data_IF_452760439993
#
_entry.id   IF_452760439993
#
_cell.length_a   1.000
_cell.length_b   1.000
_cell.length_c   1.000
_cell.angle_alpha   90.00
_cell.angle_beta   90.00
_cell.angle_gamma   90.00
#
_symmetry.space_group_name_H-M   'P 1'
#
loop_
_entity.id
_entity.type
_entity.pdbx_description
1 polymer ?
#
# COMPACT_ATOMS: atom_id res chain seq x y z
N UNK A 1 8.48 1.20 -31.03
CA UNK A 1 8.83 2.16 -30.12
C UNK A 1 9.03 1.00 -28.77
N UNK A 2 10.65 0.97 -28.36
CA UNK A 2 10.74 0.34 -26.93
C UNK A 2 9.56 0.63 -25.45
N UNK A 3 9.23 0.01 -24.92
CA UNK A 3 7.73 -0.04 -24.19
C UNK A 3 9.46 0.90 -23.01
N UNK A 4 8.84 1.79 -22.49
CA UNK A 4 9.77 2.36 -21.44
C UNK A 4 9.15 1.87 -19.82
N UNK A 5 9.54 1.23 -19.46
CA UNK A 5 8.60 1.28 -17.84
C UNK A 5 9.17 1.93 -16.66
N UNK A 6 8.56 2.70 -16.49
CA UNK A 6 9.04 3.51 -15.34
C UNK A 6 8.37 3.12 -13.99
N UNK A 7 9.09 3.27 -12.71
CA UNK A 7 8.88 2.79 -11.10
C UNK A 7 8.72 3.95 -10.34
N UNK A 8 7.60 3.61 -9.83
CA UNK A 8 7.50 4.83 -9.07
C UNK A 8 6.68 4.75 -7.51
N UNK A 9 6.62 4.99 -6.26
CA UNK A 9 6.29 4.61 -5.26
C UNK A 9 5.05 5.74 -5.43
N UNK A 10 3.76 4.77 -4.51
CA UNK A 10 2.20 5.33 -4.66
C UNK A 10 2.05 7.22 -4.29
N UNK A 11 2.96 7.28 -3.57
CA UNK A 11 3.00 8.66 -2.61
C UNK A 11 3.54 9.53 -3.97
N UNK A 12 4.80 8.94 -4.73
CA UNK A 12 5.44 9.51 -5.57
C UNK A 12 4.76 9.49 -7.26
N UNK A 13 3.78 8.94 -6.98
CA UNK A 13 2.49 9.01 -7.92
C UNK A 13 1.80 9.75 -8.34
N UNK A 14 1.08 10.38 -6.65
CA UNK A 14 0.31 10.66 -6.36
C UNK A 14 0.41 12.76 -6.67
N UNK A 15 1.46 12.51 -6.16
CA UNK A 15 2.22 13.76 -6.02
C UNK A 15 2.48 14.38 -7.55
N UNK A 16 3.11 13.32 -8.07
CA UNK A 16 3.83 13.84 -9.34
C UNK A 16 2.86 13.97 -10.55
N UNK A 17 1.30 13.15 -10.69
CA UNK A 17 0.67 12.84 -11.43
C UNK A 17 -0.93 13.13 -11.59
N UNK A 18 -0.94 13.50 -10.28
CA UNK A 18 -2.04 13.70 -9.91
C UNK A 18 -2.33 15.58 -9.53
N UNK A 19 -1.64 15.65 -8.01
CA UNK A 19 -1.65 16.93 -7.11
C UNK A 19 -0.73 18.01 -8.68
N UNK A 20 0.66 17.95 -8.49
CA UNK A 20 1.19 18.67 -8.87
C UNK A 20 1.06 19.51 -10.48
N UNK A 21 0.22 18.85 -11.16
CA UNK A 21 -0.12 19.24 -12.33
C UNK A 21 -1.33 19.71 -12.47
N UNK A 22 -2.19 19.58 -11.31
CA UNK A 22 -3.58 20.65 -11.12
C UNK A 22 -3.81 20.85 -9.89
N UNK A 23 -2.77 21.37 -8.99
CA UNK A 23 -3.21 22.01 -7.80
C UNK A 23 -3.50 23.35 -8.08
N UNK A 24 -3.39 24.37 -8.83
CA UNK A 24 -4.25 25.65 -9.37
C UNK A 24 -6.03 24.93 -9.53
N UNK A 25 -6.24 23.67 -9.88
CA UNK A 25 -7.84 23.10 -10.27
C UNK A 25 -8.52 23.41 -8.88
N UNK A 26 -7.88 23.34 -7.74
CA UNK A 26 -8.42 22.97 -6.34
C UNK A 26 -9.08 23.97 -5.80
N UNK A 27 -10.38 23.85 -5.32
CA UNK A 27 -11.40 24.91 -5.12
C UNK A 27 -11.40 24.45 -3.17
N UNK A 28 -9.97 25.38 -2.90
CA UNK A 28 -9.96 24.87 -1.35
C UNK A 28 -10.28 26.37 -0.90
N UNK A 29 -10.36 26.52 0.99
CA UNK A 29 -10.17 27.97 1.59
C UNK A 29 -9.24 27.89 2.22
N UNK A 30 -8.45 28.98 1.91
CA UNK A 30 -7.25 29.38 3.84
C UNK A 30 -8.42 29.78 5.20
N UNK A 31 -8.02 29.40 6.17
CA UNK A 31 -8.43 29.80 7.52
C UNK A 31 -7.69 30.87 8.38
N UNK A 32 -7.72 31.33 8.44
CA UNK A 32 -6.82 32.79 8.92
C UNK A 32 -8.21 32.89 10.21
N UNK A 33 -7.97 33.00 11.55
CA UNK A 33 -8.47 33.12 13.22
C UNK A 33 -10.27 32.65 12.48
N UNK A 34 -10.67 33.26 12.60
CA UNK A 34 -11.98 32.34 12.77
C UNK A 34 -13.09 32.77 10.87
N UNK A 35 -12.16 33.39 10.08
CA UNK A 35 -12.92 33.72 8.91
C UNK A 35 -12.01 32.89 7.84
N UNK A 36 -12.77 32.28 6.77
CA UNK A 36 -12.42 31.39 5.52
C UNK A 36 -12.78 32.14 4.55
N UNK A 37 -11.21 31.97 3.63
CA UNK A 37 -11.42 32.62 2.37
C UNK A 37 -10.90 31.40 1.22
N UNK A 38 -11.39 31.76 0.07
CA UNK A 38 -11.57 31.21 -1.19
C UNK A 38 -9.89 31.39 -1.20
N UNK A 39 -9.36 30.37 -1.60
CA UNK A 39 -7.99 30.45 -2.20
C UNK A 39 -7.47 29.58 -3.42
N UNK A 40 -6.63 30.08 -4.62
CA UNK A 40 -6.15 29.65 -5.11
C UNK A 40 -4.66 29.42 -5.64
N UNK A 41 -4.42 28.17 -5.05
CA UNK A 41 -2.57 27.37 -5.22
C UNK A 41 -2.28 27.59 -6.25
N UNK A 42 -1.09 28.41 -6.02
CA UNK A 42 0.32 28.74 -7.33
C UNK A 42 0.42 27.26 -7.47
N UNK A 43 1.15 27.12 -9.08
CA UNK A 43 1.67 26.29 -9.50
C UNK A 43 2.90 25.47 -8.75
N UNK A 44 3.13 26.46 -8.02
CA UNK A 44 4.74 25.55 -7.22
C UNK A 44 4.41 25.54 -5.68
N UNK A 45 2.93 25.52 -5.23
CA UNK A 45 2.73 25.60 -3.78
C UNK A 45 2.96 23.81 -2.72
N UNK A 46 2.66 22.73 -3.55
CA UNK A 46 2.63 21.95 -2.94
C UNK A 46 4.32 21.20 -3.43
N UNK A 47 5.07 20.99 -2.57
CA UNK A 47 6.31 20.59 -2.48
C UNK A 47 6.51 19.11 -2.60
N UNK A 48 6.68 18.56 -1.19
CA UNK A 48 6.54 17.46 -0.83
C UNK A 48 5.77 16.52 -0.42
N UNK A 49 5.87 15.32 0.04
CA UNK A 49 5.08 14.51 1.31
C UNK A 49 5.69 14.64 2.81
N UNK A 50 5.20 15.27 3.59
CA UNK A 50 6.13 15.56 5.14
C UNK A 50 5.92 14.18 5.95
N UNK A 51 6.63 13.44 5.67
CA UNK A 51 6.65 11.77 6.34
C UNK A 51 7.43 12.09 7.58
N UNK A 52 8.14 12.74 8.01
CA UNK A 52 8.48 13.59 8.91
C UNK A 52 8.02 14.43 10.03
N UNK A 53 7.38 15.32 9.40
CA UNK A 53 6.42 16.21 10.09
C UNK A 53 5.58 15.57 10.48
N UNK A 54 5.16 14.97 11.86
CA UNK A 54 4.45 14.13 12.74
C UNK A 54 3.38 15.16 13.28
N UNK A 55 3.23 16.22 13.21
CA UNK A 55 2.48 17.40 13.45
C UNK A 55 1.10 17.43 12.86
N UNK A 56 0.18 16.57 13.13
CA UNK A 56 -1.22 16.70 12.36
C UNK A 56 -1.55 17.75 12.75
N UNK A 57 -2.16 18.65 11.26
CA UNK A 57 -2.99 19.51 11.82
C UNK A 57 -3.93 20.06 12.78
N UNK A 58 -4.19 20.46 13.06
CA UNK A 58 -4.76 21.14 14.24
C UNK A 58 -6.10 20.94 13.65
N UNK A 59 -7.11 20.26 15.06
CA UNK A 59 -8.22 19.62 14.60
C UNK A 59 -9.83 20.33 13.99
N UNK A 60 -9.02 21.94 14.08
CA UNK A 60 -10.45 22.40 13.53
C UNK A 60 -9.96 23.32 12.31
N UNK A 61 -9.29 22.72 11.18
CA UNK A 61 -8.91 22.68 10.15
C UNK A 61 -9.79 21.36 9.50
N UNK A 62 -10.86 21.47 8.24
CA UNK A 62 -11.46 20.38 8.02
C UNK A 62 -10.77 20.48 6.10
N UNK A 63 -11.88 19.19 6.26
CA UNK A 63 -11.55 18.94 4.21
C UNK A 63 -11.79 20.04 3.50
N UNK A 64 -12.18 20.96 3.79
CA UNK A 64 -12.10 22.59 2.80
C UNK A 64 -11.18 23.24 2.86
N UNK A 65 -10.55 23.24 3.86
CA UNK A 65 -9.14 24.08 4.18
C UNK A 65 -7.83 23.48 3.51
N UNK A 66 -6.81 24.17 2.89
CA UNK A 66 -5.59 24.18 1.99
C UNK A 66 -4.87 23.40 3.68
N UNK A 67 -4.97 23.84 4.70
CA UNK A 67 -4.04 23.56 5.98
C UNK A 67 -4.41 22.39 6.83
N UNK A 68 -5.44 22.03 5.88
CA UNK A 68 -5.81 20.09 6.31
C UNK A 68 -5.03 19.37 5.71
N UNK A 69 -4.83 19.53 4.28
CA UNK A 69 -3.99 18.80 3.67
C UNK A 69 -2.41 19.02 3.34
N UNK A 70 -2.08 20.31 3.88
CA UNK A 70 -0.42 20.93 3.47
C UNK A 70 -0.31 21.25 4.69
N UNK A 71 0.97 21.52 5.01
CA UNK A 71 2.02 21.98 6.69
C UNK A 71 2.50 23.11 5.72
N UNK A 72 2.84 24.03 6.51
CA UNK A 72 3.23 25.26 6.43
C UNK A 72 4.42 25.67 5.57
N UNK A 73 5.77 24.31 5.51
CA UNK A 73 6.46 24.08 4.41
C UNK A 73 6.28 23.56 3.21
N UNK A 74 4.40 23.90 2.80
CA UNK A 74 3.74 23.38 1.23
C UNK A 74 4.06 21.80 0.64
N UNK A 75 4.48 21.09 2.39
CA UNK A 75 4.48 19.62 2.39
C UNK A 75 3.18 18.81 2.64
N UNK A 76 2.72 18.21 1.45
CA UNK A 76 1.20 17.24 1.47
C UNK A 76 1.86 16.49 2.98
N UNK A 77 0.13 16.04 4.20
CA UNK A 77 0.20 15.54 5.24
C UNK A 77 0.21 14.03 4.36
N UNK A 78 0.58 12.56 5.07
CA UNK A 78 0.80 11.87 4.08
C UNK A 78 -0.79 10.92 3.48
N UNK A 79 -1.20 10.73 4.89
CA UNK A 79 -2.84 10.19 4.87
C UNK A 79 -3.62 11.12 4.77
N UNK A 80 -3.69 12.37 3.99
CA UNK A 80 -4.35 13.25 3.00
C UNK A 80 -3.77 13.33 1.86
N UNK A 81 -2.64 12.25 1.24
CA UNK A 81 -2.46 12.74 -0.51
C UNK A 81 -3.75 12.26 -1.31
N UNK A 82 -3.35 11.17 -0.68
CA UNK A 82 -5.07 10.68 -1.90
C UNK A 82 -6.27 11.29 -1.81
N UNK A 83 -6.64 11.54 -1.01
CA UNK A 83 -7.77 12.38 -1.06
C UNK A 83 -7.58 13.90 -1.81
N UNK A 84 -6.42 14.44 -1.15
CA UNK A 84 -6.32 15.88 -2.38
C UNK A 84 -6.04 15.28 -3.47
N UNK A 85 -5.17 14.30 -4.07
CA UNK A 85 -5.33 13.95 -5.33
C UNK A 85 -6.78 13.52 -6.12
N UNK A 86 -7.43 12.67 -5.68
CA UNK A 86 -8.80 12.77 -5.93
C UNK A 86 -9.35 14.69 -5.96
N UNK A 87 -9.08 14.94 -4.90
CA UNK A 87 -9.72 16.26 -5.57
C UNK A 87 -9.73 17.02 -6.56
N UNK A 88 -7.89 16.84 -7.12
CA UNK A 88 -7.79 17.83 -8.25
C UNK A 88 -8.27 17.34 -9.57
N UNK A 89 -8.76 15.90 -9.18
CA UNK A 89 -9.18 15.13 -10.53
C UNK A 89 -10.98 15.97 -10.59
N UNK A 90 -11.15 15.85 -9.43
CA UNK A 90 -12.99 15.95 -9.53
C UNK A 90 -12.97 17.93 -9.48
N UNK A 91 -11.47 18.49 -8.97
CA UNK A 91 -11.90 20.24 -9.38
C UNK A 91 -11.25 20.58 -10.54
N UNK A 92 -10.78 19.90 -11.34
CA UNK A 92 -10.34 20.03 -12.65
C UNK A 92 -11.02 19.15 -13.75
N UNK A 93 -12.60 18.58 -13.32
CA UNK A 93 -13.66 17.93 -14.12
C UNK A 93 -12.86 16.91 -14.51
N UNK A 94 -11.90 16.23 -14.40
CA UNK A 94 -11.66 14.59 -14.56
C UNK A 94 -9.82 15.01 -15.50
N UNK A 95 -8.97 15.80 -15.75
CA UNK A 95 -8.18 16.43 -16.17
C UNK A 95 -6.76 15.31 -16.31
N UNK A 96 -7.35 15.34 -14.57
CA UNK A 96 -6.08 14.45 -13.82
C UNK A 96 -6.37 12.82 -15.19
N UNK A 97 -7.05 11.92 -14.57
CA UNK A 97 -7.22 10.90 -15.48
C UNK A 97 -6.91 11.02 -17.05
N UNK A 98 -7.67 12.08 -17.64
CA UNK A 98 -7.17 12.35 -19.67
C UNK A 98 -6.30 12.57 -19.34
N UNK A 99 -5.16 12.97 -18.76
CA UNK A 99 -3.68 13.26 -18.85
C UNK A 99 -3.00 12.21 -18.84
N UNK A 100 -3.05 11.67 -17.55
CA UNK A 100 -2.77 9.68 -17.27
C UNK A 100 -2.98 9.24 -18.25
N UNK A 101 -3.82 9.08 -19.28
CA UNK A 101 -4.66 7.81 -20.31
C UNK A 101 -3.71 8.15 -21.66
N UNK A 102 -3.26 9.82 -21.46
CA UNK A 102 -2.30 10.24 -22.87
C UNK A 102 -0.75 9.71 -22.35
N UNK A 103 -0.73 9.59 -21.27
CA UNK A 103 0.91 8.99 -21.00
C UNK A 103 1.29 7.73 -20.83
N UNK A 104 0.55 7.34 -20.23
CA UNK A 104 0.56 5.53 -20.04
C UNK A 104 -0.10 4.95 -20.49
N UNK A 105 0.67 3.71 -21.32
CA UNK A 105 -0.04 2.64 -22.22
C UNK A 105 -0.44 1.35 -21.59
N UNK A 106 -0.32 1.50 -20.02
CA UNK A 106 -0.41 0.49 -19.35
C UNK A 106 0.24 0.94 -17.16
N UNK A 107 -0.89 0.49 -16.61
CA UNK A 107 -0.84 0.55 -15.23
C UNK A 107 -0.22 -0.44 -14.50
N UNK A 108 0.57 -0.94 -13.63
CA UNK A 108 -0.04 -1.74 -12.70
C UNK A 108 0.99 -0.97 -11.55
N UNK A 109 -0.34 -2.19 -10.10
CA UNK A 109 -0.19 -1.71 -9.13
C UNK A 109 0.22 -3.06 -8.43
N UNK A 110 1.25 -2.51 -7.62
CA UNK A 110 1.51 -3.98 -6.86
C UNK A 110 1.62 -3.56 -5.19
N UNK A 111 1.38 -4.64 -4.43
CA UNK A 111 1.18 -4.82 -2.93
C UNK A 111 -0.81 -3.92 -2.64
N UNK A 112 -1.16 -4.37 -3.71
CA UNK A 112 -2.67 -3.79 -3.39
C UNK A 112 -3.67 -3.76 -2.09
N UNK A 113 -3.50 -4.97 -1.30
CA UNK A 113 -3.54 -5.11 0.09
C UNK A 113 -3.21 -3.90 0.76
N UNK A 114 -2.53 -2.73 0.66
CA UNK A 114 -1.88 -2.16 1.63
C UNK A 114 -2.53 -0.67 1.49
N UNK A 115 -3.13 -0.79 0.17
CA UNK A 115 -4.34 0.24 0.00
C UNK A 115 -5.25 0.29 0.80
N UNK A 116 -5.84 1.93 1.68
CA UNK A 116 -6.85 2.23 2.04
C UNK A 116 -7.85 3.48 2.26
N UNK A 117 -8.55 3.23 2.54
CA UNK A 117 -9.42 4.73 2.77
C UNK A 117 -9.86 5.43 1.34
N UNK A 118 -8.79 6.46 1.08
CA UNK A 118 -9.07 7.32 -0.06
C UNK A 118 -8.38 6.99 -1.48
N UNK A 119 -7.20 6.29 -1.00
CA UNK A 119 -6.40 5.18 -1.75
C UNK A 119 -7.60 4.72 -2.87
N UNK A 120 -8.29 3.64 -2.27
CA UNK A 120 -9.21 2.92 -3.29
C UNK A 120 -10.08 3.88 -4.30
N UNK A 121 -10.49 4.97 -3.79
CA UNK A 121 -11.31 6.05 -4.57
C UNK A 121 -10.66 6.63 -5.75
N UNK A 122 -8.87 6.44 -5.83
CA UNK A 122 -8.41 6.85 -6.47
C UNK A 122 -8.09 5.66 -7.66
N UNK A 123 -7.90 4.87 -6.91
CA UNK A 123 -7.63 3.09 -7.80
C UNK A 123 -9.06 2.90 -8.76
N UNK A 124 -9.83 3.67 -7.73
CA UNK A 124 -11.61 3.42 -8.77
C UNK A 124 -11.80 4.40 -10.04
N UNK A 125 -11.11 5.84 -9.90
CA UNK A 125 -11.20 6.26 -10.51
C UNK A 125 -9.67 6.06 -11.51
N UNK A 126 -8.73 5.40 -11.66
CA UNK A 126 -8.02 4.60 -12.31
C UNK A 126 -9.09 3.18 -13.27
N UNK A 127 -9.31 2.82 -12.83
CA UNK A 127 -10.32 1.64 -13.19
C UNK A 127 -11.43 2.18 -14.05
N UNK A 128 -11.98 3.25 -13.79
CA UNK A 128 -13.12 4.13 -14.41
C UNK A 128 -12.82 4.22 -15.89
N UNK A 129 -11.22 4.90 -15.96
CA UNK A 129 -10.46 4.88 -17.67
C UNK A 129 -9.98 4.01 -18.31
N UNK A 130 -9.66 4.28 -19.52
CA UNK A 130 -9.70 3.47 -20.43
C UNK A 130 -8.53 2.79 -20.48
N UNK A 131 -7.32 3.37 -19.36
CA UNK A 131 -6.05 2.36 -19.04
C UNK A 131 -6.31 1.18 -18.69
N UNK A 132 -5.74 0.09 -19.39
CA UNK A 132 -5.47 -1.09 -19.12
C UNK A 132 -4.61 -1.21 -18.19
N UNK A 133 -5.15 -1.80 -16.56
CA UNK A 133 -4.30 -1.52 -15.12
C UNK A 133 -4.17 -3.25 -14.98
N UNK A 134 -3.56 -3.78 -14.18
CA UNK A 134 -3.25 -5.05 -13.29
C UNK A 134 -2.55 -4.33 -11.99
N UNK A 135 -3.72 -5.30 -11.31
CA UNK A 135 -3.55 -5.07 -9.84
C UNK A 135 -2.95 -6.49 -9.30
N UNK A 136 -2.15 -6.50 -8.46
CA UNK A 136 -1.75 -7.47 -8.03
C UNK A 136 -1.58 -7.56 -6.04
N UNK A 137 -1.44 -8.62 -5.50
CA UNK A 137 -1.51 -8.08 -4.35
C UNK A 137 -2.19 -9.47 -3.42
N UNK A 138 -1.66 -9.35 -2.28
CA UNK A 138 -2.34 -10.69 -1.30
C UNK A 138 -2.60 -10.25 0.25
N UNK A 139 -3.77 -10.29 0.05
CA UNK A 139 -4.69 -10.17 1.22
C UNK A 139 -4.70 -10.49 2.34
N UNK A 140 -4.07 -11.42 2.07
CA UNK A 140 -4.07 -12.59 3.40
C UNK A 140 -2.34 -11.52 4.31
N UNK A 141 -2.06 -10.98 3.31
CA UNK A 141 -0.67 -10.21 4.05
C UNK A 141 -0.91 -9.18 4.42
N UNK A 142 -2.01 -8.14 4.68
CA UNK A 142 -2.92 -6.91 4.94
C UNK A 142 -2.27 -6.84 6.52
N UNK A 143 -0.72 -6.46 6.35
CA UNK A 143 -0.03 -5.74 8.08
C UNK A 143 0.25 -4.57 8.07
N UNK A 144 -0.24 -3.65 6.86
CA UNK A 144 0.59 -2.10 6.88
C UNK A 144 -0.53 -1.50 5.81
N UNK A 145 -0.61 -0.06 6.14
CA UNK A 145 -1.81 0.65 5.31
C UNK A 145 -1.02 1.97 4.81
N UNK A 146 -1.59 2.23 3.86
CA UNK A 146 -1.33 3.53 3.28
C UNK A 146 -1.88 4.63 3.65
N UNK A 147 -2.89 4.76 4.03
CA UNK A 147 -4.25 5.24 4.86
C UNK A 147 -4.67 5.10 5.88
N UNK A 148 -4.85 6.16 6.28
CA UNK A 148 -5.85 5.75 7.95
C UNK A 148 -6.95 6.74 8.48
N UNK A 149 -7.42 7.05 6.74
CA UNK A 149 -8.77 7.88 6.94
C UNK A 149 -10.09 6.81 6.92
N UNK A 150 -11.17 7.53 7.79
CA UNK A 150 -12.25 6.90 7.89
C UNK A 150 -13.15 6.32 6.41
N UNK A 151 -12.63 7.01 5.32
CA UNK A 151 -13.37 6.38 4.08
C UNK A 151 -12.75 5.10 3.89
N UNK A 152 -13.52 4.57 3.19
CA UNK A 152 -14.30 2.80 3.07
C UNK A 152 -13.74 2.18 4.71
N UNK A 153 -13.75 2.38 5.37
CA UNK A 153 -13.54 2.04 7.00
C UNK A 153 -13.49 0.34 6.75
N UNK A 154 -14.62 0.07 6.03
CA UNK A 154 -15.14 -1.66 5.85
C UNK A 154 -14.60 -2.69 5.37
N UNK A 155 -13.29 -1.92 4.33
CA UNK A 155 -12.48 -2.67 3.90
C UNK A 155 -10.96 -2.52 4.17
N UNK A 156 -10.64 -2.26 5.43
CA UNK A 156 -9.35 -2.03 5.52
C UNK A 156 -8.91 -3.84 5.71
N UNK A 157 -7.59 -4.32 5.99
CA UNK A 157 -7.13 -5.15 5.90
C UNK A 157 -7.65 -6.40 4.89
N UNK A 158 -7.67 -7.45 5.83
CA UNK A 158 -8.23 -8.45 4.79
C UNK A 158 -9.72 -8.25 4.45
N UNK A 159 -10.02 -6.99 4.79
CA UNK A 159 -11.51 -6.96 3.79
C UNK A 159 -11.09 -6.35 2.39
N UNK A 160 -9.89 -5.70 2.21
CA UNK A 160 -9.49 -4.83 0.89
C UNK A 160 -10.13 -5.82 -0.31
N UNK A 161 -10.24 -7.63 -0.17
CA UNK A 161 -10.55 -8.63 -1.07
C UNK A 161 -12.60 -7.98 -1.28
N UNK A 162 -13.16 -7.78 -0.79
CA UNK A 162 -14.42 -7.59 -0.80
C UNK A 162 -14.67 -6.12 -1.64
N UNK A 163 -13.99 -5.25 -1.44
CA UNK A 163 -13.63 -3.80 -2.23
C UNK A 163 -13.54 -4.55 -3.96
N UNK A 164 -12.35 -4.88 -3.98
CA UNK A 164 -12.23 -5.04 -5.53
C UNK A 164 -13.52 -6.38 -6.25
N UNK A 165 -13.84 -7.27 -4.93
CA UNK A 165 -15.20 -7.73 -5.46
C UNK A 165 -16.47 -7.05 -5.61
N UNK A 166 -17.03 -6.05 -5.22
CA UNK A 166 -17.54 -5.22 -5.23
C UNK A 166 -17.57 -4.27 -6.94
N UNK A 167 -16.25 -4.33 -6.87
CA UNK A 167 -16.06 -3.57 -8.26
C UNK A 167 -16.42 -4.27 -9.57
N UNK A 168 -15.44 -5.91 -9.08
CA UNK A 168 -16.11 -6.46 -9.93
C UNK A 168 -17.16 -7.02 -10.71
N UNK A 169 -18.43 -7.03 -9.46
CA UNK A 169 -20.12 -6.98 -9.60
C UNK A 169 -20.52 -5.69 -10.20
N UNK A 170 -19.64 -4.43 -10.07
CA UNK A 170 -20.22 -3.07 -11.57
C UNK A 170 -19.50 -3.37 -12.53
N UNK A 171 -18.61 -4.52 -12.86
CA UNK A 171 -18.41 -4.64 -14.31
C UNK A 171 -16.70 -4.02 -14.27
N UNK A 172 -15.86 -3.53 -13.41
CA UNK A 172 -14.74 -2.48 -13.49
C UNK A 172 -13.76 -3.18 -13.30
N UNK A 173 -13.56 -4.40 -13.13
CA UNK A 173 -12.35 -5.38 -13.45
C UNK A 173 -12.83 -6.98 -13.03
N UNK A 174 -11.81 -7.48 -13.33
CA UNK A 174 -12.12 -9.07 -12.92
C UNK A 174 -10.76 -9.42 -11.98
N UNK A 175 -11.61 -10.44 -11.14
CA UNK A 175 -10.32 -10.79 -9.96
C UNK A 175 -9.96 -12.42 -10.69
N UNK A 176 -8.62 -12.72 -10.81
CA UNK A 176 -7.94 -14.21 -10.30
C UNK A 176 -7.55 -14.56 -9.36
N UNK A 177 -7.28 -15.64 -9.59
CA UNK A 177 -6.41 -16.07 -8.22
C UNK A 177 -4.97 -16.56 -8.66
N UNK A 178 -3.71 -16.58 -8.42
CA UNK A 178 -2.84 -17.53 -8.88
C UNK A 178 -2.53 -18.25 -7.25
N UNK A 179 -2.71 -19.72 -7.17
CA UNK A 179 -3.31 -20.54 -6.52
C UNK A 179 -1.24 -21.20 -6.34
N UNK A 180 -0.59 -20.96 -7.16
CA UNK A 180 0.71 -21.50 -7.36
C UNK A 180 1.93 -20.64 -6.63
N UNK A 181 2.99 -21.35 -5.69
CA UNK A 181 3.93 -20.41 -5.43
C UNK A 181 5.43 -21.27 -5.92
N UNK A 182 6.34 -20.66 -6.03
CA UNK A 182 7.88 -20.97 -5.79
C UNK A 182 8.27 -20.69 -4.66
N UNK A 183 7.99 -20.61 -3.90
CA UNK A 183 8.43 -19.77 -2.30
C UNK A 183 9.06 -20.83 -1.52
N UNK A 184 7.56 -21.99 -1.18
CA UNK A 184 6.99 -22.83 -0.49
C UNK A 184 6.71 -24.37 -1.20
N UNK A 185 7.02 -25.40 -0.15
CA UNK A 185 7.09 -26.74 -0.65
C UNK A 185 5.64 -27.38 -0.10
N UNK A 186 5.45 -28.46 -0.23
CA UNK A 186 4.22 -28.97 0.14
C UNK A 186 3.71 -28.85 1.70
N UNK A 187 4.25 -29.06 2.70
CA UNK A 187 4.63 -28.51 3.85
C UNK A 187 4.31 -27.65 4.59
N UNK A 188 5.03 -26.21 4.20
CA UNK A 188 4.53 -25.08 4.25
C UNK A 188 3.00 -24.95 3.76
N UNK A 189 2.69 -25.02 2.47
CA UNK A 189 1.47 -24.60 1.67
C UNK A 189 0.40 -25.47 2.63
N UNK A 190 0.32 -26.48 2.94
CA UNK A 190 -0.45 -27.78 3.45
C UNK A 190 -0.70 -26.48 5.20
N UNK A 191 -0.16 -25.95 5.62
CA UNK A 191 0.20 -25.57 6.67
C UNK A 191 -0.81 -23.89 6.69
N UNK A 192 -0.05 -23.35 5.72
CA UNK A 192 -0.98 -22.03 5.48
C UNK A 192 -2.21 -22.32 5.20
N UNK A 193 -2.48 -23.17 4.03
CA UNK A 193 -4.07 -23.78 4.21
C UNK A 193 -4.67 -23.76 5.00
N UNK A 194 -4.07 -24.52 6.28
CA UNK A 194 -4.87 -24.71 7.06
C UNK A 194 -5.04 -23.29 8.37
N UNK A 195 -4.44 -22.49 7.99
CA UNK A 195 -4.62 -21.39 8.77
C UNK A 195 -5.68 -20.16 8.16
N UNK A 196 -5.69 -20.20 7.08
CA UNK A 196 -6.57 -19.61 5.68
C UNK A 196 -8.06 -19.88 5.30
N UNK A 197 -7.90 -21.31 5.54
CA UNK A 197 -8.99 -22.26 5.17
C UNK A 197 -9.99 -21.48 3.91
N UNK A 198 -9.59 -20.71 3.15
CA UNK A 198 -10.19 -20.29 2.29
C UNK A 198 -9.82 -21.41 0.82
N UNK A 199 -11.27 -22.14 0.44
CA UNK A 199 -10.95 -22.85 -0.94
C UNK A 199 -10.79 -22.40 -2.13
N UNK A 200 -10.82 -20.96 -2.50
CA UNK A 200 -10.58 -20.31 -3.70
C UNK A 200 -9.39 -19.89 -3.59
N UNK A 201 -8.58 -19.57 -2.54
CA UNK A 201 -7.03 -19.35 -2.38
C UNK A 201 -5.98 -20.45 -1.67
N UNK A 202 -6.30 -21.13 -2.04
CA UNK A 202 -5.73 -22.47 -1.25
C UNK A 202 -4.17 -22.40 -2.26
N UNK A 203 -2.96 -22.39 -1.59
CA UNK A 203 -1.96 -22.41 -1.92
C UNK A 203 -1.24 -23.47 -2.37
N UNK A 204 -0.89 -24.16 -3.27
CA UNK A 204 0.27 -25.59 -3.86
C UNK A 204 1.58 -24.77 -4.68
N UNK A 205 2.43 -25.77 -3.78
CA UNK A 205 4.01 -25.40 -4.78
C UNK A 205 4.03 -25.44 -6.45
N UNK A 206 4.63 -25.05 -6.96
CA UNK A 206 4.34 -24.63 -8.76
C UNK A 206 5.42 -25.82 -8.64
N UNK A 207 5.01 -27.09 -9.37
CA UNK A 207 5.60 -28.21 -9.87
C UNK A 207 6.62 -28.09 -11.02
N UNK A 208 7.19 -26.94 -11.37
CA UNK A 208 8.88 -26.63 -11.44
C UNK A 208 9.49 -25.76 -10.74
N UNK A 209 9.46 -26.09 -9.36
CA UNK A 209 10.22 -25.52 -8.49
C UNK A 209 10.92 -27.06 -8.04
N UNK A 210 11.77 -27.23 -8.49
CA UNK A 210 12.70 -28.23 -8.09
C UNK A 210 13.51 -27.89 -7.40
N UNK A 211 13.36 -27.80 -5.91
CA UNK A 211 14.07 -27.46 -4.83
C UNK A 211 15.30 -28.41 -5.58
N UNK A 212 16.06 -27.56 -5.29
CA UNK A 212 17.98 -28.76 -6.27
C UNK A 212 17.92 -29.94 -4.71
N UNK A 213 17.73 -29.52 -3.42
CA UNK A 213 18.13 -30.19 -2.19
C UNK A 213 17.28 -30.10 -1.53
N UNK A 214 16.85 -31.07 -0.70
CA UNK A 214 15.93 -31.43 0.23
C UNK A 214 17.06 -30.70 1.49
N UNK A 215 16.77 -29.46 2.09
CA UNK A 215 16.76 -28.77 2.99
C UNK A 215 16.65 -29.44 4.96
N UNK A 216 17.54 -29.92 4.88
CA UNK A 216 17.50 -31.00 6.22
C UNK A 216 16.76 -29.75 7.35
N UNK A 217 15.45 -30.27 8.07
CA UNK A 217 14.66 -29.65 8.85
C UNK A 217 14.36 -28.62 8.15
N UNK A 218 13.56 -28.50 6.66
CA UNK A 218 12.49 -28.44 6.11
C UNK A 218 11.05 -28.18 6.82
N UNK A 219 10.74 -27.18 6.86
CA UNK A 219 8.87 -27.63 7.83
C UNK A 219 8.48 -26.04 8.44
N UNK A 220 7.10 -26.59 9.23
CA UNK A 220 6.87 -25.93 10.27
C UNK A 220 6.72 -26.22 11.78
N UNK A 221 7.68 -25.97 12.46
CA UNK A 221 7.92 -26.64 13.79
C UNK A 221 7.84 -25.64 15.13
N UNK A 222 6.52 -26.04 15.98
CA UNK A 222 6.12 -25.45 17.13
C UNK A 222 7.08 -26.03 18.53
N UNK A 223 7.94 -24.94 18.87
CA UNK A 223 9.24 -25.13 19.80
C UNK A 223 8.64 -24.61 20.77
N UNK A 224 9.21 -25.23 22.60
CA UNK A 224 9.10 -24.76 23.36
C UNK A 224 10.47 -23.93 23.54
N UNK A 225 10.66 -22.96 24.76
CA UNK A 225 11.54 -21.54 24.71
C UNK A 225 13.17 -22.28 24.84
N UNK A 226 13.04 -23.30 25.73
CA UNK A 226 14.52 -24.22 26.27
C UNK A 226 14.78 -24.84 25.09
N UNK A 227 14.57 -25.88 23.82
CA UNK A 227 14.58 -26.29 22.64
C UNK A 227 14.72 -25.17 21.65
N UNK A 228 14.35 -23.69 21.62
CA UNK A 228 14.27 -22.26 20.72
C UNK A 228 15.34 -21.99 20.97
N UNK A 229 16.01 -22.27 22.62
CA UNK A 229 17.68 -21.50 22.72
C UNK A 229 18.32 -22.45 22.10
N UNK A 230 18.20 -23.74 22.20
CA UNK A 230 19.15 -25.13 21.93
C UNK A 230 19.32 -24.56 19.88
N UNK A 231 18.20 -24.48 19.71
CA UNK A 231 17.85 -24.16 17.90
C UNK A 231 18.96 -23.08 17.64
N UNK A 232 18.82 -21.84 18.49
CA UNK A 232 19.28 -20.59 17.88
C UNK A 232 20.50 -20.33 18.27
N UNK A 233 21.42 -21.29 18.89
CA UNK A 233 22.73 -21.47 19.44
C UNK A 233 23.65 -22.46 18.49
N UNK A 234 22.58 -23.63 17.88
CA UNK A 234 23.46 -24.54 16.60
C UNK A 234 23.02 -23.55 15.94
N UNK A 235 21.97 -23.15 15.06
CA UNK A 235 22.09 -22.63 13.72
C UNK A 235 21.86 -21.04 13.32
N UNK A 236 21.66 -20.47 14.49
CA UNK A 236 21.93 -19.09 14.24
C UNK A 236 20.66 -18.78 13.05
N UNK A 237 19.56 -19.03 13.35
CA UNK A 237 18.57 -18.64 12.58
C UNK A 237 18.08 -16.95 12.57
N UNK A 238 17.60 -16.67 10.91
CA UNK A 238 16.76 -15.50 11.54
C UNK A 238 15.65 -15.13 11.73
N UNK A 239 15.97 -14.13 13.04
CA UNK A 239 14.74 -14.12 13.77
C UNK A 239 13.94 -12.97 13.21
N UNK A 240 12.39 -13.55 12.84
CA UNK A 240 11.69 -12.13 12.72
C UNK A 240 11.08 -11.76 13.81
N UNK A 241 10.39 -10.34 13.62
CA UNK A 241 9.88 -9.74 15.02
C UNK A 241 8.74 -9.02 14.40
N UNK A 242 7.62 -9.09 15.22
CA UNK A 242 6.51 -8.22 14.37
C UNK A 242 6.84 -6.56 14.67
N UNK A 243 7.66 -6.42 15.18
CA UNK A 243 7.94 -4.99 15.75
C UNK A 243 9.38 -5.10 16.50
N UNK A 244 10.06 -3.79 16.64
CA UNK A 244 11.50 -3.46 17.99
C UNK A 244 11.10 -3.76 19.03
N UNK A 245 9.79 -3.65 18.93
CA UNK A 245 9.54 -4.07 21.02
C UNK A 245 8.88 -5.21 21.19
N UNK A 246 8.79 -6.36 20.48
CA UNK A 246 8.56 -7.61 20.49
C UNK A 246 9.42 -8.07 20.81
N UNK A 247 9.06 -8.56 22.39
CA UNK A 247 10.45 -9.95 22.91
C UNK A 247 10.33 -10.83 22.50
N UNK A 248 11.31 -11.10 22.42
CA UNK A 248 11.62 -12.80 22.09
C UNK A 248 12.20 -13.69 23.72
N UNK A 249 11.37 -14.68 23.73
CA UNK A 249 11.77 -14.63 25.48
C UNK A 249 12.59 -15.60 25.98
N UNK A 250 13.56 -15.00 25.27
CA UNK A 250 15.08 -15.17 25.46
C UNK A 250 16.01 -13.87 25.43
N UNK A 251 17.04 -13.66 26.02
CA UNK A 251 18.18 -12.71 25.66
C UNK A 251 18.96 -13.32 25.03
N UNK A 252 18.40 -12.80 23.29
CA UNK A 252 19.94 -13.79 22.37
C UNK A 252 20.91 -12.48 21.49
N UNK A 253 22.40 -12.36 22.01
CA UNK A 253 23.03 -11.19 21.11
C UNK A 253 23.13 -11.34 20.00
N UNK A 254 22.42 -11.64 19.04
CA UNK A 254 22.22 -12.18 17.99
C UNK A 254 21.69 -10.72 17.39
N UNK A 255 22.40 -9.56 16.78
CA UNK A 255 21.81 -8.57 15.78
C UNK A 255 21.30 -9.24 14.82
N UNK A 256 19.97 -8.44 15.73
CA UNK A 256 19.09 -9.21 13.85
C UNK A 256 19.21 -8.64 12.84
N UNK A 257 19.75 -8.58 11.72
CA UNK A 257 19.79 -8.04 10.74
C UNK A 257 18.43 -7.83 10.57
N UNK A 258 17.99 -6.46 10.50
CA UNK A 258 17.20 -5.87 9.58
C UNK A 258 17.39 -6.34 8.43
N UNK A 259 15.95 -6.80 7.74
CA UNK A 259 16.11 -7.39 6.29
C UNK A 259 15.81 -5.67 5.68
N UNK A 260 17.00 -5.03 5.33
CA UNK A 260 16.63 -3.71 4.84
C UNK A 260 17.00 -4.48 3.37
N UNK A 261 15.51 -4.65 3.02
CA UNK A 261 15.21 -4.22 1.47
C UNK A 261 15.99 -3.66 0.61
N UNK A 262 16.58 -3.93 -0.34
CA UNK A 262 17.60 -3.38 -1.52
C UNK A 262 17.37 -1.73 -1.25
N UNK A 263 18.09 -1.52 -0.82
CA UNK A 263 17.70 -0.08 -1.36
C UNK A 263 18.37 0.56 -2.73
N UNK A 264 17.17 1.33 -3.43
CA UNK A 264 17.37 1.22 -4.99
C UNK A 264 16.93 2.61 -5.08
#
# INVERSE_FOLDING_TARGET
>A
MDARVIFKSWYSTLLSEFIKPYQCSLKLKEKRYKQEFPVTLPENFVNSIAFYDTESPPKWYNQTHVQYYVNKHGDVVPDRTSHLAWLCNEHSSGKVIRRIQEIYSHIFIDELQDYAGWDLEVITLLFKSKIPITCVGDYKQATYRTNNSLKNKQYRDEKVRAYFLMLEAQGLCVTSYANTTRRFNQEICDFINTIHGDADSMVEPDPNNQQEMPVENSGVYMMNVDSLREYCEYYHPIILRYDKKAKVGFQHDCSAGMGQGPES
#
